data_IF_950311244334
#
_entry.id   IF_950311244334
#
_cell.length_a   1.000
_cell.length_b   1.000
_cell.length_c   1.000
_cell.angle_alpha   90.00
_cell.angle_beta   90.00
_cell.angle_gamma   90.00
#
_symmetry.space_group_name_H-M   'P 1'
#
loop_
_entity.id
_entity.type
_entity.pdbx_description
1 polymer ?
#
# COMPACT_ATOMS: atom_id res chain seq x y z
N UNK A 1 -8.24 10.80 10.27
CA UNK A 1 -8.37 11.70 9.08
C UNK A 1 -7.56 13.10 8.73
N UNK A 2 -8.01 13.68 9.67
CA UNK A 2 -7.46 15.03 10.05
C UNK A 2 -5.97 14.83 9.93
N UNK A 3 -5.48 13.91 10.63
CA UNK A 3 -3.96 14.29 10.36
C UNK A 3 -3.43 13.68 8.96
N UNK A 4 -4.33 12.72 8.61
CA UNK A 4 -3.83 12.98 7.04
C UNK A 4 -4.03 13.57 6.26
N UNK A 5 -4.98 14.65 6.45
CA UNK A 5 -5.42 15.32 5.46
C UNK A 5 -4.31 16.68 5.96
N UNK A 6 -4.06 17.15 6.84
CA UNK A 6 -3.17 17.92 7.67
C UNK A 6 -1.47 17.44 6.76
N UNK A 7 -1.28 16.35 6.74
CA UNK A 7 -0.11 16.12 6.40
C UNK A 7 -0.40 16.22 3.94
N UNK A 8 -1.55 15.67 4.16
CA UNK A 8 -1.98 15.99 2.59
C UNK A 8 -1.69 17.15 2.23
N UNK A 9 -2.06 18.13 2.81
CA UNK A 9 -2.10 19.74 2.78
C UNK A 9 -0.44 19.98 2.47
N UNK A 10 -0.16 19.99 3.50
CA UNK A 10 1.55 20.38 3.83
C UNK A 10 2.64 19.94 2.62
N UNK A 11 1.99 18.23 1.85
CA UNK A 11 2.78 17.97 0.80
C UNK A 11 2.53 17.91 -0.57
N UNK A 12 1.02 18.63 -0.48
CA UNK A 12 0.77 18.79 -1.73
C UNK A 12 0.10 17.56 -2.46
N UNK A 13 -0.37 16.97 -1.41
CA UNK A 13 -0.98 15.76 -2.22
C UNK A 13 -2.41 15.73 -2.27
N UNK A 14 -2.88 14.98 -3.18
CA UNK A 14 -4.22 14.50 -3.47
C UNK A 14 -4.91 13.84 -2.69
N UNK A 15 -6.45 13.61 -1.64
CA UNK A 15 -7.22 13.09 -1.03
C UNK A 15 -8.40 13.25 -1.99
N UNK A 16 -8.93 12.31 -2.07
CA UNK A 16 -10.13 11.86 -2.77
C UNK A 16 -11.02 11.34 -2.48
N UNK A 17 -12.10 12.53 -1.94
CA UNK A 17 -13.18 12.51 -1.18
C UNK A 17 -14.71 11.45 -2.08
N UNK A 18 -14.39 11.44 -3.48
CA UNK A 18 -15.33 10.98 -3.66
C UNK A 18 -15.94 9.47 -3.33
N UNK A 19 -17.08 9.33 -3.61
CA UNK A 19 -17.82 7.97 -2.42
C UNK A 19 -16.92 6.86 -3.02
N UNK A 20 -16.56 6.03 -2.55
CA UNK A 20 -15.48 4.44 -2.59
C UNK A 20 -14.31 4.16 -3.31
N UNK A 21 -13.70 5.66 -3.64
CA UNK A 21 -12.34 6.22 -4.54
C UNK A 21 -11.69 5.83 -3.56
N UNK A 22 -10.49 4.94 -3.24
CA UNK A 22 -9.46 4.66 -2.41
C UNK A 22 -8.42 5.48 -2.46
N UNK A 23 -8.23 6.09 -0.95
CA UNK A 23 -6.72 6.61 -1.15
C UNK A 23 -5.93 5.36 -0.40
N UNK A 24 -4.81 5.39 -0.98
CA UNK A 24 -3.69 4.05 -0.40
C UNK A 24 -2.86 4.22 -0.18
N UNK A 25 -2.16 4.60 0.96
CA UNK A 25 -1.16 5.36 1.86
C UNK A 25 -0.49 4.27 2.70
N UNK A 26 0.90 4.05 1.61
CA UNK A 26 1.90 3.60 3.30
C UNK A 26 2.63 4.51 3.48
N UNK A 27 2.77 4.10 4.79
CA UNK A 27 3.70 4.66 6.11
C UNK A 27 5.30 3.60 6.41
N UNK A 28 6.35 4.24 5.77
CA UNK A 28 7.66 3.46 5.99
C UNK A 28 8.14 4.22 7.84
N UNK A 29 8.22 3.10 8.31
CA UNK A 29 8.64 3.52 9.62
C UNK A 29 9.82 3.64 9.78
N UNK A 30 9.50 4.51 10.68
CA UNK A 30 11.45 5.14 11.02
C UNK A 30 12.21 4.00 11.38
N UNK A 31 12.59 3.07 11.04
CA UNK A 31 13.70 2.25 11.33
C UNK A 31 14.45 1.53 10.12
N UNK A 32 15.76 1.21 10.11
CA UNK A 32 16.17 0.60 9.18
C UNK A 32 16.64 -0.70 9.22
N UNK A 33 15.42 -1.59 10.27
CA UNK A 33 15.82 -2.80 10.29
C UNK A 33 15.48 -3.46 8.84
N UNK A 34 16.21 -4.02 8.30
CA UNK A 34 15.15 -4.43 6.83
C UNK A 34 14.38 -5.96 6.95
N UNK A 35 14.08 -6.61 5.99
CA UNK A 35 13.23 -8.10 6.31
C UNK A 35 12.29 -7.85 7.67
N UNK A 36 11.88 -7.03 7.75
CA UNK A 36 10.51 -6.50 8.49
C UNK A 36 9.17 -6.40 8.40
N UNK A 37 7.93 -6.47 8.76
CA UNK A 37 6.73 -5.94 8.38
C UNK A 37 6.32 -5.37 9.33
N UNK A 38 6.85 -4.00 10.08
CA UNK A 38 7.23 -2.37 10.64
C UNK A 38 6.17 -1.43 9.77
N UNK A 39 6.35 -1.69 8.65
CA UNK A 39 5.31 -0.28 8.07
C UNK A 39 3.65 -0.79 7.66
N UNK A 40 3.32 0.25 7.35
CA UNK A 40 1.83 -0.05 7.92
C UNK A 40 1.35 0.47 6.38
N UNK A 41 -0.13 -0.01 5.50
CA UNK A 41 -1.13 0.53 4.86
C UNK A 41 -2.32 0.99 5.26
N UNK A 42 -2.48 2.49 5.07
CA UNK A 42 -3.73 3.04 5.46
C UNK A 42 -4.64 3.27 4.24
N UNK A 43 -5.34 2.52 4.09
CA UNK A 43 -6.31 2.31 3.13
C UNK A 43 -7.69 3.64 3.90
N UNK A 44 -8.31 4.56 3.13
CA UNK A 44 -9.36 5.45 3.38
C UNK A 44 -10.57 5.84 2.25
N UNK A 45 -11.16 6.00 2.53
CA UNK A 45 -12.11 6.58 1.51
C UNK A 45 -13.91 7.20 2.40
N UNK A 46 -14.40 8.25 1.35
CA UNK A 46 -16.15 8.78 1.63
C UNK A 46 -16.80 7.20 1.26
N UNK A 47 -17.56 6.73 2.23
CA UNK A 47 -18.61 5.88 2.20
C UNK A 47 -19.99 6.59 2.06
N UNK A 48 -20.14 7.61 2.21
CA UNK A 48 -21.26 8.33 2.15
C UNK A 48 -21.68 8.66 0.78
N UNK A 49 -22.80 8.42 -0.26
CA UNK A 49 -23.10 8.85 -1.51
C UNK A 49 -23.68 9.75 -1.88
N UNK A 50 -24.13 10.83 -0.75
CA UNK A 50 -24.27 11.95 -1.06
C UNK A 50 -24.49 12.66 0.94
N UNK A 51 -24.28 14.33 0.77
CA UNK A 51 -23.95 15.14 1.71
C UNK A 51 -22.42 15.08 2.03
N UNK A 52 -22.43 15.47 3.55
CA UNK A 52 -20.84 15.15 3.97
C UNK A 52 -20.47 14.42 4.09
N UNK A 53 -19.10 13.84 3.65
CA UNK A 53 -18.10 13.22 3.72
C UNK A 53 -17.77 12.19 5.02
N UNK A 54 -18.43 10.66 4.53
CA UNK A 54 -18.43 9.86 5.93
C UNK A 54 -17.13 9.10 5.77
N UNK A 55 -16.11 9.17 6.68
CA UNK A 55 -14.96 8.25 6.22
C UNK A 55 -14.94 7.25 6.69
N UNK A 56 -14.63 6.02 6.13
CA UNK A 56 -13.59 5.05 6.41
C UNK A 56 -12.38 4.82 6.71
N UNK A 57 -11.54 4.16 7.34
CA UNK A 57 -10.19 4.04 7.74
C UNK A 57 -9.76 2.97 8.39
N UNK A 58 -8.79 2.21 7.46
CA UNK A 58 -8.36 0.73 8.20
C UNK A 58 -6.51 1.00 7.80
N UNK A 59 -5.92 0.60 8.78
CA UNK A 59 -5.01 -0.18 9.14
C UNK A 59 -4.23 -1.33 8.85
N UNK A 60 -3.22 -1.91 8.15
CA UNK A 60 -2.65 -3.11 7.67
C UNK A 60 -1.10 -3.29 7.73
N UNK A 61 -1.06 -4.15 8.60
CA UNK A 61 0.63 -4.60 8.51
C UNK A 61 1.27 -4.96 7.31
N UNK A 62 2.50 -4.42 7.09
CA UNK A 62 2.93 -4.38 5.53
C UNK A 62 4.01 -4.31 5.47
N UNK A 63 4.98 -4.55 4.65
CA UNK A 63 6.49 -4.15 3.82
C UNK A 63 6.63 -2.99 2.82
N UNK A 64 6.91 -1.66 2.95
CA UNK A 64 7.63 -0.82 2.26
C UNK A 64 8.64 -0.85 1.50
N UNK A 65 9.22 -1.91 2.06
CA UNK A 65 11.00 -2.26 1.74
C UNK A 65 11.06 -3.95 1.41
N UNK A 66 12.42 -3.84 0.39
CA UNK A 66 13.06 -5.40 -0.01
C UNK A 66 13.69 -5.93 1.14
N UNK A 67 12.91 -7.10 0.97
CA UNK A 67 13.85 -8.44 2.05
C UNK A 67 15.45 -8.37 1.57
N UNK A 68 15.87 -8.53 3.07
CA UNK A 68 17.44 -9.23 2.64
C UNK A 68 17.52 -9.83 1.89
N UNK A 69 17.01 -10.88 1.40
CA UNK A 69 17.50 -12.04 0.07
C UNK A 69 17.96 -11.09 -0.95
N UNK A 70 16.58 -10.06 -1.59
CA UNK A 70 17.09 -9.04 -2.32
C UNK A 70 17.98 -7.60 -2.68
N UNK A 71 18.26 -7.59 -1.35
CA UNK A 71 19.47 -6.68 -0.72
C UNK A 71 20.41 -7.23 -1.40
N UNK A 72 20.93 -8.29 -0.75
CA UNK A 72 21.89 -9.32 -1.20
C UNK A 72 22.13 -9.77 -3.06
N UNK A 73 20.81 -9.73 -3.28
CA UNK A 73 20.89 -10.78 -4.54
C UNK A 73 19.58 -9.98 -5.62
N UNK A 74 20.36 -8.88 -6.18
CA UNK A 74 19.39 -7.71 -6.48
C UNK A 74 19.08 -8.17 -8.05
N UNK A 75 17.55 -8.66 -8.35
CA UNK A 75 17.47 -8.73 -9.87
C UNK A 75 18.33 -8.06 -11.24
N UNK A 76 18.53 -6.68 -10.55
CA UNK A 76 18.83 -5.18 -11.40
C UNK A 76 20.24 -5.65 -11.31
N UNK A 77 21.37 -5.39 -11.86
CA UNK A 77 22.72 -5.28 -11.67
C UNK A 77 22.92 -4.03 -10.98
N UNK A 78 21.79 -2.94 -11.45
CA UNK A 78 22.44 -1.06 -11.08
C UNK A 78 21.77 -1.43 -9.34
N UNK A 79 21.07 -2.66 -8.97
CA UNK A 79 20.82 -2.49 -7.68
C UNK A 79 19.06 -3.01 -7.42
N UNK A 80 18.68 -3.18 -5.78
CA UNK A 80 17.63 -3.34 -5.79
C UNK A 80 16.76 -1.97 -5.44
N UNK A 81 15.14 -2.46 -5.85
CA UNK A 81 14.81 -0.94 -6.10
C UNK A 81 14.33 -0.37 -4.62
N UNK A 82 14.24 0.47 -4.08
CA UNK A 82 13.42 1.07 -3.08
C UNK A 82 12.36 1.80 -3.56
N UNK A 83 11.09 2.02 -3.24
CA UNK A 83 10.39 3.09 -3.85
C UNK A 83 11.14 4.15 -2.98
N UNK A 84 10.76 5.45 -3.60
CA UNK A 84 10.98 7.11 -3.27
C UNK A 84 9.97 7.26 -2.34
N UNK A 85 9.88 8.30 -1.01
CA UNK A 85 8.28 8.91 -0.59
C UNK A 85 7.79 9.94 -1.89
N UNK A 86 6.58 10.13 -1.97
CA UNK A 86 5.94 10.67 -2.71
C UNK A 86 4.63 10.06 -3.38
N UNK A 87 3.84 10.81 -4.23
CA UNK A 87 1.96 10.52 -4.26
C UNK A 87 2.41 10.33 -6.16
N UNK A 88 2.05 8.99 -6.38
CA UNK A 88 2.06 8.41 -7.51
C UNK A 88 0.69 8.30 -7.97
N UNK A 89 0.15 9.27 -8.93
CA UNK A 89 -0.84 9.11 -9.37
C UNK A 89 -1.55 8.43 -10.35
N UNK A 90 -2.38 7.75 -9.67
CA UNK A 90 -2.76 6.59 -11.25
C UNK A 90 -1.81 5.44 -11.56
N UNK A 91 -1.02 4.98 -10.10
CA UNK A 91 0.43 4.52 -11.04
C UNK A 91 -0.08 2.94 -11.06
N UNK A 92 -1.04 2.48 -10.53
CA UNK A 92 -1.17 0.81 -10.15
C UNK A 92 -2.58 0.84 -10.30
N UNK A 93 -2.85 -0.69 -11.04
CA UNK A 93 -4.05 -0.94 -11.46
C UNK A 93 -4.49 -2.69 -11.08
N UNK A 94 -5.48 -2.78 -11.27
CA UNK A 94 -5.99 -4.80 -10.61
C UNK A 94 -5.27 -5.09 -12.26
N UNK A 95 -4.56 -6.35 -11.79
CA UNK A 95 -3.74 -7.01 -12.03
C UNK A 95 -3.34 -8.43 -12.05
N UNK A 96 -1.97 -8.90 -12.46
CA UNK A 96 -1.97 -10.49 -11.73
C UNK A 96 -0.45 -9.97 -11.53
N UNK A 97 0.00 -10.59 -10.14
CA UNK A 97 1.21 -10.04 -9.75
C UNK A 97 1.74 -11.68 -10.18
N UNK A 98 2.95 -11.22 -11.12
CA UNK A 98 3.57 -12.32 -11.80
C UNK A 98 3.21 -13.54 -12.87
N UNK A 99 1.75 -13.27 -12.72
CA UNK A 99 0.80 -13.89 -13.79
C UNK A 99 -0.17 -14.69 -12.78
N UNK A 100 0.26 -14.64 -11.42
CA UNK A 100 -0.51 -16.11 -10.63
C UNK A 100 -1.60 -15.62 -9.57
N UNK A 101 -1.89 -14.19 -9.53
CA UNK A 101 -3.21 -13.95 -8.57
C UNK A 101 -3.49 -12.84 -8.60
N UNK A 102 -4.68 -12.11 -8.16
CA UNK A 102 -4.60 -11.08 -8.51
C UNK A 102 -4.21 -9.59 -7.28
N UNK A 103 -3.68 -8.35 -7.66
CA UNK A 103 -2.80 -7.39 -6.52
C UNK A 103 -3.07 -6.52 -7.53
N UNK A 104 -2.95 -5.53 -6.96
CA UNK A 104 -2.44 -4.05 -7.90
C UNK A 104 -0.91 -3.90 -7.84
N UNK A 105 -1.23 -3.84 -9.85
CA UNK A 105 0.20 -3.97 -9.97
C UNK A 105 0.35 -2.50 -10.59
N UNK A 106 1.93 -2.20 -11.04
CA UNK A 106 2.49 -1.14 -11.39
C UNK A 106 2.00 -0.54 -12.69
N UNK A 107 1.65 0.19 -13.22
CA UNK A 107 1.07 0.55 -14.36
C UNK A 107 1.60 1.95 -15.00
N UNK A 108 1.78 3.01 -14.07
CA UNK A 108 2.37 4.06 -14.06
C UNK A 108 3.61 4.12 -13.28
N UNK A 109 4.62 5.15 -13.52
CA UNK A 109 6.05 5.40 -13.70
C UNK A 109 6.31 5.82 -11.98
N UNK A 110 6.99 5.57 -11.07
CA UNK A 110 7.38 5.21 -9.99
C UNK A 110 9.27 6.14 -9.88
N UNK A 111 9.02 6.48 -8.56
CA UNK A 111 10.59 6.66 -8.63
C UNK A 111 11.53 5.78 -7.73
N UNK A 112 12.36 5.50 -7.73
CA UNK A 112 13.04 4.32 -6.67
C UNK A 112 14.51 4.23 -6.59
N UNK A 113 15.06 4.70 -5.51
CA UNK A 113 16.46 4.79 -5.23
C UNK A 113 17.16 2.79 -5.46
N UNK A 114 17.91 2.88 -6.11
CA UNK A 114 19.01 1.62 -6.04
C UNK A 114 19.77 1.50 -5.51
N UNK A 115 19.67 0.68 -4.37
CA UNK A 115 20.40 0.07 -3.28
C UNK A 115 21.44 -1.14 -3.96
N UNK A 116 22.68 -0.76 -3.69
CA UNK A 116 23.32 -1.26 -5.12
C UNK A 116 24.77 -2.16 -4.07
N UNK A 117 25.18 -1.94 -3.41
CA UNK A 117 26.64 -2.60 -2.39
C UNK A 117 26.04 -4.11 -1.78
N UNK A 118 24.66 -4.67 -1.76
CA UNK A 118 24.32 -5.70 -1.51
C UNK A 118 24.91 -6.06 -0.14
N UNK A 119 24.74 -5.29 0.47
CA UNK A 119 25.55 -5.43 2.46
C UNK A 119 24.27 -6.22 2.99
N UNK A 120 22.60 -5.96 2.46
CA UNK A 120 21.50 -6.31 3.08
C UNK A 120 21.00 -5.05 4.14
N UNK A 121 21.54 -4.06 3.90
CA UNK A 121 21.18 -2.65 4.72
C UNK A 121 20.41 -1.89 3.73
N UNK A 122 19.34 -1.07 4.08
CA UNK A 122 18.77 -0.73 3.42
C UNK A 122 19.44 0.90 2.95
N UNK A 123 19.50 1.13 2.07
CA UNK A 123 20.12 2.41 1.47
C UNK A 123 19.61 3.32 0.69
N UNK A 124 19.20 4.31 1.56
CA UNK A 124 17.77 5.14 1.03
C UNK A 124 18.35 6.38 0.53
N UNK A 125 19.33 6.99 0.44
CA UNK A 125 19.80 8.05 0.41
C UNK A 125 21.60 7.75 -0.93
N UNK A 126 22.00 6.43 -0.71
CA UNK A 126 23.66 5.86 -1.40
C UNK A 126 23.02 5.61 -3.06
N UNK A 127 22.21 5.22 -3.43
CA UNK A 127 21.88 4.40 -4.84
C UNK A 127 21.65 5.87 -5.63
N UNK A 128 21.96 5.71 -7.11
CA UNK A 128 21.53 6.31 -8.20
C UNK A 128 19.70 6.03 -8.24
N UNK A 129 19.12 7.19 -8.31
CA UNK A 129 17.93 7.55 -7.83
C UNK A 129 17.24 7.71 -9.28
N UNK A 130 16.08 6.51 -10.24
CA UNK A 130 15.67 6.37 -11.30
C UNK A 130 14.04 6.46 -11.28
N UNK A 131 13.45 7.04 -12.26
CA UNK A 131 11.90 7.15 -12.87
C UNK A 131 11.61 5.93 -13.69
N UNK A 132 10.50 5.14 -13.09
CA UNK A 132 10.17 4.19 -14.55
C UNK A 132 9.09 3.30 -13.63
N UNK A 133 8.85 2.15 -15.13
CA UNK A 133 7.82 1.23 -14.76
C UNK A 133 8.97 -0.12 -13.62
N UNK A 134 9.26 -0.50 -12.74
CA UNK A 134 9.72 -1.43 -12.04
C UNK A 134 9.78 -3.01 -11.25
N UNK A 135 7.60 -2.92 -11.63
CA UNK A 135 7.20 -3.93 -11.08
C UNK A 135 6.72 -3.64 -9.78
N UNK A 136 6.77 -2.43 -9.34
CA UNK A 136 6.44 -2.05 -7.60
C UNK A 136 4.65 -2.72 -8.06
N UNK A 137 4.74 -3.53 -6.78
CA UNK A 137 3.16 -4.28 -6.98
C UNK A 137 2.95 -3.78 -6.15
N UNK A 138 1.51 -3.85 -5.27
CA UNK A 138 1.24 -3.99 -4.04
C UNK A 138 0.26 -5.40 -3.74
N UNK A 139 1.33 -6.55 -2.66
CA UNK A 139 0.56 -7.80 -3.08
C UNK A 139 0.93 -8.24 -1.58
N UNK A 140 0.16 -9.57 -1.04
CA UNK A 140 0.34 -10.47 -0.38
C UNK A 140 1.90 -11.14 0.03
N UNK A 141 2.06 -11.23 1.17
CA UNK A 141 3.60 -12.44 1.25
C UNK A 141 2.74 -13.88 1.20
N UNK A 142 2.19 -14.54 1.94
CA UNK A 142 1.83 -15.95 2.27
C UNK A 142 0.09 -15.47 1.44
N UNK A 143 -0.85 -16.66 1.35
CA UNK A 143 -2.03 -16.56 1.35
C UNK A 143 -2.90 -16.66 2.64
N UNK A 144 -2.26 -17.34 3.20
CA UNK A 144 -3.04 -17.62 5.00
C UNK A 144 -2.01 -17.28 5.85
N UNK A 145 -2.86 -16.51 7.13
CA UNK A 145 -1.96 -16.17 7.93
C UNK A 145 -1.20 -14.94 7.97
N UNK A 146 -0.38 -14.88 8.66
CA UNK A 146 0.62 -13.74 9.07
C UNK A 146 2.18 -14.19 8.96
N UNK A 147 2.80 -13.57 7.94
CA UNK A 147 4.33 -13.49 7.51
C UNK A 147 5.19 -13.18 8.60
N UNK A 148 6.50 -13.89 9.03
CA UNK A 148 7.20 -12.96 10.04
C UNK A 148 8.24 -12.31 9.51
N UNK A 149 8.71 -12.68 8.54
CA UNK A 149 10.19 -12.27 7.55
C UNK A 149 9.70 -11.97 5.89
N UNK A 150 10.31 -10.83 5.44
CA UNK A 150 10.07 -10.34 3.75
C UNK A 150 10.71 -11.20 3.31
N UNK A 151 11.87 -11.72 3.48
CA UNK A 151 12.63 -11.63 2.28
C UNK A 151 12.82 -11.81 1.00
N UNK A 152 11.82 -13.51 0.33
CA UNK A 152 11.90 -13.06 -1.01
C UNK A 152 10.44 -12.60 -1.38
N UNK A 153 9.84 -12.08 -0.72
CA UNK A 153 8.43 -11.94 -0.73
C UNK A 153 8.61 -10.29 -1.36
N UNK A 154 9.18 -9.48 -1.19
CA UNK A 154 9.46 -8.30 -1.71
C UNK A 154 11.05 -7.63 -2.00
N UNK A 155 10.97 -7.60 -3.66
CA UNK A 155 12.00 -6.94 -4.06
C UNK A 155 12.17 -5.33 -4.47
N UNK A 156 11.25 -4.52 -3.28
CA UNK A 156 11.01 -3.61 -3.68
C UNK A 156 9.53 -3.16 -3.62
N UNK A 157 8.58 -4.07 -3.82
CA UNK A 157 6.83 -4.43 -3.58
C UNK A 157 6.71 -3.66 -2.03
N UNK A 158 5.39 -3.53 -2.37
CA UNK A 158 4.37 -3.05 -1.11
C UNK A 158 4.24 -4.32 -0.75
N UNK A 159 4.38 -5.01 0.46
CA UNK A 159 3.76 -6.44 0.74
C UNK A 159 2.95 -6.53 1.84
N UNK A 160 1.70 -7.24 1.73
CA UNK A 160 1.26 -7.18 3.29
C UNK A 160 1.43 -8.24 3.83
N UNK A 161 1.17 -8.11 5.75
CA UNK A 161 1.94 -9.17 6.08
C UNK A 161 1.04 -10.15 6.03
N UNK A 162 -0.39 -9.88 6.46
CA UNK A 162 -1.10 -10.97 6.74
C UNK A 162 -1.97 -11.40 4.94
N UNK A 163 -2.31 -12.92 4.63
CA UNK A 163 -2.98 -13.03 3.31
C UNK A 163 -4.52 -12.37 3.86
N UNK A 164 -5.00 -12.73 4.66
CA UNK A 164 -6.28 -12.42 5.05
C UNK A 164 -6.90 -10.90 4.89
N UNK A 165 -6.44 -9.55 5.35
CA UNK A 165 -5.88 -8.59 5.18
C UNK A 165 -6.29 -8.13 3.86
N UNK A 166 -4.71 -8.70 3.14
CA UNK A 166 -4.95 -8.01 1.60
C UNK A 166 -6.04 -9.26 0.67
N UNK A 167 -6.55 -9.70 1.26
CA UNK A 167 -7.98 -10.73 0.30
C UNK A 167 -9.18 -9.16 0.77
N UNK A 168 -9.45 -9.06 1.97
CA UNK A 168 -10.14 -7.88 2.15
C UNK A 168 -9.50 -6.18 1.13
N UNK A 169 -8.28 -6.30 1.02
CA UNK A 169 -7.99 -4.79 0.67
C UNK A 169 -8.62 -5.32 -0.72
N UNK A 170 -8.02 -5.98 -1.52
CA UNK A 170 -8.67 -6.92 -2.98
C UNK A 170 -10.15 -6.40 -2.96
N UNK A 171 -10.73 -6.91 -2.21
CA UNK A 171 -12.38 -6.47 -2.22
C UNK A 171 -12.89 -5.26 -2.31
N UNK A 172 -12.06 -4.31 -1.86
CA UNK A 172 -11.94 -2.62 -1.85
C UNK A 172 -11.09 -2.18 -3.13
N UNK A 173 -10.29 -2.84 -3.54
CA UNK A 173 -9.90 -2.86 -5.17
C UNK A 173 -11.28 -2.37 -5.62
N UNK A 174 -12.06 -3.89 -5.75
CA UNK A 174 -12.78 -4.29 -6.76
C UNK A 174 -14.24 -2.85 -6.74
N UNK A 175 -14.55 -2.67 -5.51
CA UNK A 175 -15.58 -1.81 -4.98
C UNK A 175 -14.76 -0.59 -5.75
N UNK A 176 -14.01 0.21 -6.12
CA UNK A 176 -13.06 1.48 -6.09
C UNK A 176 -13.28 1.34 -8.16
N UNK A 177 -13.17 0.14 -8.67
CA UNK A 177 -12.64 -0.61 -10.09
C UNK A 177 -14.06 -0.04 -10.05
N UNK A 178 -15.35 -0.76 -9.88
CA UNK A 178 -16.65 -0.81 -10.17
C UNK A 178 -17.02 1.03 -10.25
N UNK A 179 -16.68 1.62 -9.60
CA UNK A 179 -17.06 3.06 -9.46
C UNK A 179 -16.22 4.15 -10.28
N UNK A 180 -14.99 3.90 -9.94
CA UNK A 180 -13.98 4.67 -10.57
C UNK A 180 -13.25 4.61 -11.63
N UNK A 181 -13.05 3.17 -12.18
CA UNK A 181 -12.02 2.35 -13.71
C UNK A 181 -11.11 1.93 -12.89
N UNK A 182 -10.71 1.38 -13.60
CA UNK A 182 -8.85 0.11 -12.93
C UNK A 182 -7.60 1.58 -13.05
N UNK A 183 -7.88 2.08 -12.01
CA UNK A 183 -6.89 3.29 -11.83
C UNK A 183 -6.45 3.49 -10.18
N UNK A 184 -5.22 3.50 -9.40
CA UNK A 184 -5.54 3.41 -8.60
C UNK A 184 -3.85 4.65 -7.92
N UNK A 185 -4.14 5.85 -7.39
CA UNK A 185 -3.22 6.14 -6.65
C UNK A 185 -2.87 5.71 -5.45
N UNK A 186 -1.28 5.31 -5.64
CA UNK A 186 -0.50 5.39 -4.07
C UNK A 186 0.41 6.25 -3.36
N UNK A 187 0.18 6.30 -2.60
CA UNK A 187 1.27 7.41 -1.58
C UNK A 187 2.38 7.07 -0.56
N UNK A 188 3.46 7.00 -0.84
CA UNK A 188 4.31 6.72 0.18
C UNK A 188 4.81 7.99 0.96
N UNK A 189 4.29 7.65 2.43
CA UNK A 189 5.32 8.58 3.36
C UNK A 189 6.54 7.99 4.42
N UNK A 190 7.60 8.65 4.17
CA UNK A 190 8.68 8.05 5.06
C UNK A 190 8.86 8.79 5.90
N UNK A 191 8.06 8.31 8.09
CA UNK A 191 8.08 8.77 8.85
C UNK A 191 9.91 9.15 9.12
N UNK A 192 11.01 8.76 8.78
CA UNK A 192 12.48 9.24 9.04
C UNK A 192 12.16 11.08 8.56
N UNK A 193 11.18 11.51 7.22
CA UNK A 193 11.34 12.27 7.24
C UNK A 193 10.20 13.54 7.25
N UNK A 194 9.26 12.80 8.62
CA UNK A 194 8.28 14.10 9.02
C UNK A 194 8.68 14.10 10.71
N UNK A 195 8.00 14.83 11.19
CA UNK A 195 8.02 15.44 12.72
C UNK A 195 7.13 14.14 13.47
N UNK A 196 8.20 14.14 14.68
CA UNK A 196 7.67 13.16 15.66
C UNK A 196 5.78 13.53 16.17
N UNK A 197 5.79 14.59 15.95
CA UNK A 197 4.49 14.82 17.14
C UNK A 197 3.65 14.89 15.73
N UNK A 198 3.65 15.17 14.45
CA UNK A 198 2.43 14.73 13.52
C UNK A 198 1.73 13.16 13.49
N UNK A 199 3.09 12.33 13.95
CA UNK A 199 2.78 10.92 13.39
C UNK A 199 2.72 10.44 15.06
N UNK A 200 2.34 10.64 16.12
CA UNK A 200 1.52 10.10 17.37
C UNK A 200 0.48 10.41 17.25
N UNK A 201 -0.08 11.63 15.94
CA UNK A 201 -1.46 11.83 16.08
C UNK A 201 -2.35 11.14 15.17
N UNK A 202 -1.35 10.19 14.21
CA UNK A 202 -2.04 9.35 13.12
C UNK A 202 -2.26 7.76 13.97
N UNK A 203 -1.22 7.30 14.82
CA UNK A 203 -1.60 6.19 15.96
C UNK A 203 -2.32 6.42 16.49
N UNK A 204 -2.78 7.21 16.90
CA UNK A 204 -4.25 7.17 18.07
C UNK A 204 -5.53 7.09 17.11
N UNK A 205 -5.55 8.21 15.89
CA UNK A 205 -6.93 7.73 15.39
C UNK A 205 -6.81 6.46 14.22
N UNK A 206 -6.31 5.47 14.57
CA UNK A 206 -6.53 4.21 13.52
C UNK A 206 -7.18 2.94 14.98
N UNK A 207 -7.32 3.01 16.04
CA UNK A 207 -7.51 2.32 16.48
C UNK A 207 -9.38 2.63 17.25
N UNK A 208 -9.67 3.29 16.72
CA UNK A 208 -11.68 3.81 17.06
C UNK A 208 -12.40 3.22 16.12
N UNK A 209 -11.75 2.53 14.62
CA UNK A 209 -12.97 2.39 13.39
C UNK A 209 -12.85 1.19 12.92
N UNK A 210 -12.25 0.04 13.71
CA UNK A 210 -12.33 -1.09 13.58
C UNK A 210 -13.83 -1.80 13.48
N UNK A 211 -15.15 -0.95 14.31
CA UNK A 211 -15.96 -1.85 14.68
C UNK A 211 -16.61 -1.15 14.05
N UNK A 212 -16.88 -0.46 12.93
CA UNK A 212 -18.59 -0.21 12.15
C UNK A 212 -18.10 -0.85 11.37
N UNK A 213 -17.55 -2.10 10.30
CA UNK A 213 -17.60 -2.76 9.22
C UNK A 213 -18.04 -4.16 9.19
N UNK A 214 -18.35 -4.72 10.79
CA UNK A 214 -19.19 -5.87 11.08
C UNK A 214 -20.25 -5.72 10.46
N UNK A 215 -20.83 -4.45 10.72
CA UNK A 215 -22.76 -4.98 10.27
C UNK A 215 -22.93 -4.46 8.74
N UNK A 216 -21.84 -4.08 8.21
CA UNK A 216 -22.10 -3.08 6.08
C UNK A 216 -21.96 -4.39 5.58
N UNK A 217 -21.21 -5.57 5.77
CA UNK A 217 -20.97 -6.64 4.50
C UNK A 217 -22.19 -7.75 4.65
N UNK A 218 -22.92 -7.52 5.51
CA UNK A 218 -23.85 -8.68 5.49
C UNK A 218 -25.71 -8.08 4.08
N UNK A 219 -25.54 -6.96 3.69
CA UNK A 219 -26.48 -6.67 3.34
C UNK A 219 -26.04 -6.53 1.61
N UNK A 220 -25.44 -7.49 0.79
CA UNK A 220 -25.52 -7.83 -0.25
C UNK A 220 -26.11 -8.75 -1.07
N UNK A 221 -27.31 -8.39 -1.61
CA UNK A 221 -27.92 -9.72 -1.96
C UNK A 221 -26.96 -10.44 -2.87
N UNK A 222 -26.75 -11.59 -2.90
CA UNK A 222 -26.50 -12.40 -3.77
C UNK A 222 -27.45 -12.85 -5.28
N UNK A 223 -26.88 -12.02 -6.03
CA UNK A 223 -27.90 -12.64 -7.28
C UNK A 223 -26.57 -13.35 -8.01
N UNK A 224 -26.05 -14.76 -8.08
CA UNK A 224 -25.70 -15.15 -8.84
C UNK A 224 -26.64 -16.35 -9.11
N UNK A 225 -27.90 -16.95 -9.52
CA UNK A 225 -28.63 -17.80 -10.35
C UNK A 225 -27.68 -17.88 -11.42
N UNK A 226 -26.93 -19.58 -11.78
CA UNK A 226 -27.06 -20.17 -12.31
C UNK A 226 -26.17 -19.89 -13.65
N UNK A 227 -25.32 -20.46 -13.97
CA UNK A 227 -25.08 -21.51 -15.42
C UNK A 227 -23.54 -21.93 -14.99
N UNK A 228 -23.55 -23.24 -14.65
CA UNK A 228 -23.69 -24.87 -15.45
C UNK A 228 -22.47 -24.91 -16.45
N UNK A 229 -21.68 -26.10 -16.36
CA UNK A 229 -20.70 -26.92 -16.74
C UNK A 229 -19.26 -26.06 -16.70
#
# INVERSE_FOLDING_TARGET
IQEVKKLAAKKGFVIYDEPYKLNIWGFRANSNIPNSFDDEIHIFTNIAKTGRPVWSYLVFKCTTDPGTYWLRNPMNPQGTAILNPGQYINSHGLGLHRGKYKALVQIGRVSVTRDYDRDAILDFNNGKVVTGLYGINIHRASKVGDTIRVDKYSAGCQVFKNGGDFDFFMKLCEVHRKAHGNKFTYTLVDERMESRKSLKNLAIGAALVALVFGGFFLIAPDNNTNEDE
#
